data_IF_492908681997
#
_entry.id   IF_492908681997
#
_cell.length_a   1.000
_cell.length_b   1.000
_cell.length_c   1.000
_cell.angle_alpha   90.00
_cell.angle_beta   90.00
_cell.angle_gamma   90.00
#
_symmetry.space_group_name_H-M   'P 1'
#
loop_
_entity.id
_entity.type
_entity.pdbx_description
1 polymer ?
#
# COMPACT_ATOMS: atom_id res chain seq x y z
N UNK A 1 -7.08 -0.85 -24.64
CA UNK A 1 -7.25 1.09 -25.07
C UNK A 1 -7.08 1.66 -23.69
N UNK A 2 -6.05 2.33 -23.68
CA UNK A 2 -5.81 2.73 -22.38
C UNK A 2 -6.57 4.38 -22.92
N UNK A 3 -7.38 4.73 -21.83
CA UNK A 3 -8.45 5.38 -21.51
C UNK A 3 -7.65 7.43 -21.48
N UNK A 4 -7.32 8.23 -22.10
CA UNK A 4 -6.69 8.96 -21.63
C UNK A 4 -6.90 9.26 -20.00
N UNK A 5 -8.58 9.35 -19.80
CA UNK A 5 -9.10 9.48 -18.13
C UNK A 5 -8.23 8.74 -16.87
N UNK A 6 -7.23 7.22 -17.81
CA UNK A 6 -6.58 6.39 -16.84
C UNK A 6 -5.19 6.79 -16.47
N UNK A 7 -4.85 7.76 -17.50
CA UNK A 7 -3.26 8.92 -17.65
C UNK A 7 -3.83 9.59 -16.49
N UNK A 8 -4.70 10.07 -16.75
CA UNK A 8 -4.70 11.18 -16.01
C UNK A 8 -4.67 10.84 -14.21
N UNK A 9 -5.81 9.78 -13.90
CA UNK A 9 -5.60 8.75 -12.19
C UNK A 9 -3.91 8.49 -12.28
N UNK A 10 -3.35 7.96 -13.08
CA UNK A 10 -1.61 7.90 -12.90
C UNK A 10 -0.58 8.91 -12.39
N UNK A 11 -1.23 9.93 -13.20
CA UNK A 11 -0.07 11.14 -13.19
C UNK A 11 -0.81 11.70 -11.43
N UNK A 12 -1.89 12.10 -11.36
CA UNK A 12 -2.65 12.39 -10.49
C UNK A 12 -1.97 11.49 -8.99
N UNK A 13 -1.99 10.44 -8.88
CA UNK A 13 -1.39 9.27 -8.34
C UNK A 13 0.22 9.33 -7.82
N UNK A 14 0.72 9.59 -9.18
CA UNK A 14 1.98 10.02 -8.94
C UNK A 14 2.05 11.69 -8.18
N UNK A 15 1.97 12.54 -8.52
CA UNK A 15 2.03 13.69 -7.82
C UNK A 15 1.58 13.29 -6.02
N UNK A 16 0.82 12.97 -5.74
CA UNK A 16 -0.06 12.49 -4.59
C UNK A 16 1.52 12.19 -3.92
N UNK A 17 1.83 10.67 -4.43
CA UNK A 17 3.29 10.11 -3.53
C UNK A 17 4.15 10.71 -3.64
N UNK A 18 4.39 11.98 -4.66
CA UNK A 18 5.55 12.44 -4.21
C UNK A 18 5.43 13.81 -3.37
N UNK A 19 4.25 14.21 -3.40
CA UNK A 19 3.46 15.11 -2.16
C UNK A 19 4.09 14.53 -0.83
N UNK A 20 3.29 13.60 -0.56
CA UNK A 20 4.11 12.71 0.49
C UNK A 20 4.86 12.30 0.86
N UNK A 21 6.34 11.50 0.28
CA UNK A 21 7.37 11.55 0.63
C UNK A 21 8.14 12.92 0.87
N UNK A 22 7.65 13.76 0.31
CA UNK A 22 8.63 15.45 0.42
C UNK A 22 7.67 15.99 1.65
N UNK A 23 6.59 15.84 2.06
CA UNK A 23 5.69 16.61 2.98
C UNK A 23 6.77 16.37 4.39
N UNK A 24 7.27 15.64 5.19
CA UNK A 24 8.02 15.68 6.09
C UNK A 24 9.26 15.90 6.28
N UNK A 25 9.68 16.66 5.12
CA UNK A 25 10.82 17.20 4.66
C UNK A 25 10.05 18.88 4.37
N UNK A 26 9.48 19.11 4.01
CA UNK A 26 8.80 20.58 3.92
C UNK A 26 8.88 20.97 5.85
N UNK A 27 7.86 19.81 6.57
CA UNK A 27 7.99 20.31 7.57
C UNK A 27 9.40 20.18 8.57
N UNK A 28 10.11 20.27 8.10
CA UNK A 28 11.81 19.91 9.18
C UNK A 28 11.25 19.09 10.20
N UNK A 29 10.44 17.65 10.07
CA UNK A 29 10.35 16.42 10.98
C UNK A 29 11.56 15.46 10.66
N UNK A 30 12.33 16.09 9.76
CA UNK A 30 13.27 14.98 9.26
C UNK A 30 14.78 15.26 9.48
N UNK A 31 15.45 15.14 10.43
CA UNK A 31 17.08 15.56 10.91
C UNK A 31 17.89 14.65 9.56
N UNK A 32 17.85 13.69 8.86
CA UNK A 32 18.61 12.87 8.09
C UNK A 32 17.81 12.38 7.06
N UNK A 33 17.72 12.94 6.02
CA UNK A 33 17.23 12.74 4.77
C UNK A 33 17.31 11.19 3.96
N UNK A 34 18.43 10.67 4.31
CA UNK A 34 18.92 9.51 3.49
C UNK A 34 18.13 8.65 4.15
N UNK A 35 18.22 8.46 5.57
CA UNK A 35 17.41 7.29 6.55
C UNK A 35 16.12 7.11 6.02
N UNK A 36 15.47 8.46 5.98
CA UNK A 36 14.43 8.82 5.95
C UNK A 36 13.41 8.11 4.61
N UNK A 37 14.31 8.25 3.24
CA UNK A 37 14.01 7.91 2.37
C UNK A 37 14.24 6.27 1.99
N UNK A 38 15.49 5.85 2.35
CA UNK A 38 15.62 4.69 2.44
C UNK A 38 14.26 3.54 2.89
N UNK A 39 13.94 4.18 3.90
CA UNK A 39 12.70 3.82 5.00
C UNK A 39 11.44 4.13 4.35
N UNK A 40 11.07 4.73 3.89
CA UNK A 40 9.36 5.64 3.60
C UNK A 40 9.25 5.75 1.87
N UNK A 41 10.71 5.14 1.03
CA UNK A 41 9.93 5.74 -0.61
C UNK A 41 9.09 4.19 -0.89
N UNK A 42 9.28 3.13 -0.67
CA UNK A 42 9.00 1.79 -1.40
C UNK A 42 7.18 1.98 -0.91
N UNK A 43 7.26 2.55 0.59
CA UNK A 43 5.75 1.92 0.82
C UNK A 43 4.89 3.50 0.60
N UNK A 44 5.44 4.35 -0.01
CA UNK A 44 4.74 5.56 -0.66
C UNK A 44 4.50 5.25 -1.43
N UNK A 45 5.37 4.84 -2.44
CA UNK A 45 5.20 4.46 -3.98
C UNK A 45 4.01 3.05 -3.78
N UNK A 46 3.65 2.12 -2.96
CA UNK A 46 3.13 1.35 -3.07
C UNK A 46 1.61 2.01 -2.63
N UNK A 47 1.29 2.92 -1.83
CA UNK A 47 0.39 3.26 -1.40
C UNK A 47 0.04 4.14 -2.76
N UNK A 48 0.67 4.43 -3.24
CA UNK A 48 0.36 5.25 -4.39
C UNK A 48 -0.41 4.59 -5.55
N UNK A 49 0.30 3.02 -5.76
CA UNK A 49 0.11 2.21 -6.56
C UNK A 49 -1.64 1.72 -6.52
N UNK A 50 -1.84 0.97 -5.09
CA UNK A 50 -2.86 0.96 -4.67
C UNK A 50 -3.71 1.57 -5.08
N UNK A 51 -3.78 3.35 -4.73
CA UNK A 51 -4.64 4.60 -4.83
C UNK A 51 -5.38 4.44 -6.38
N UNK A 52 -3.96 3.87 -6.89
CA UNK A 52 -4.43 4.37 -8.84
C UNK A 52 -5.32 3.12 -9.22
N UNK A 53 -4.69 1.98 -8.43
CA UNK A 53 -5.95 0.47 -8.49
C UNK A 53 -7.13 1.18 -8.03
N UNK A 54 -7.14 1.44 -7.17
CA UNK A 54 -8.88 2.14 -6.37
C UNK A 54 -9.47 2.66 -7.55
N UNK A 55 -8.71 3.89 -7.89
CA UNK A 55 -9.12 5.10 -8.94
C UNK A 55 -9.82 4.51 -10.04
N UNK A 56 -8.91 3.46 -10.52
CA UNK A 56 -9.43 2.20 -11.74
C UNK A 56 -10.67 1.74 -11.68
N UNK A 57 -10.75 1.19 -10.52
CA UNK A 57 -11.68 0.53 -10.61
C UNK A 57 -13.51 0.51 -10.51
N UNK A 58 -13.99 0.24 -11.22
CA UNK A 58 -15.60 0.27 -11.58
C UNK A 58 -16.55 0.66 -10.22
N UNK A 59 -16.21 -0.33 -9.28
CA UNK A 59 -16.79 -0.15 -7.99
C UNK A 59 -15.55 0.14 -6.92
N UNK A 60 -16.17 1.39 -6.25
CA UNK A 60 -15.02 1.64 -5.03
C UNK A 60 -15.87 0.98 -3.75
N UNK A 61 -15.21 -0.03 -3.29
CA UNK A 61 -15.58 -0.87 -1.81
C UNK A 61 -14.72 0.25 -1.17
N UNK A 62 -15.62 0.89 -0.30
CA UNK A 62 -14.84 2.32 0.79
C UNK A 62 -14.66 1.57 2.40
N UNK A 63 -15.48 0.36 2.44
CA UNK A 63 -14.42 -0.46 3.59
C UNK A 63 -13.15 -0.93 2.86
N UNK A 64 -13.10 -1.54 2.03
CA UNK A 64 -11.41 -1.93 1.34
C UNK A 64 -10.81 -0.81 1.73
N UNK A 65 -10.97 0.16 0.85
CA UNK A 65 -10.01 1.34 0.53
C UNK A 65 -9.35 1.91 2.31
N UNK A 66 -10.21 2.10 2.84
CA UNK A 66 -9.74 2.15 4.54
C UNK A 66 -9.19 1.27 5.05
N UNK A 67 -9.52 0.21 5.06
CA UNK A 67 -8.21 -1.16 5.65
C UNK A 67 -7.30 -1.11 4.78
N UNK A 68 -6.98 -0.66 3.49
CA UNK A 68 -5.83 -0.90 2.91
C UNK A 68 -4.97 0.64 3.45
N UNK A 69 -5.39 1.40 3.67
CA UNK A 69 -5.10 2.95 4.10
C UNK A 69 -4.26 2.14 5.49
N UNK A 70 -5.04 1.81 6.32
CA UNK A 70 -4.98 1.38 7.70
C UNK A 70 -3.49 0.21 7.54
N UNK A 71 -3.45 -0.33 6.27
CA UNK A 71 -2.13 -0.94 6.71
C UNK A 71 -0.82 -0.61 6.33
N UNK A 72 -1.58 0.46 5.12
CA UNK A 72 -0.08 1.18 4.89
C UNK A 72 0.44 2.30 6.22
N UNK A 73 -0.31 2.85 7.03
CA UNK A 73 -0.15 3.46 7.90
C UNK A 73 0.49 2.56 9.10
N UNK A 74 -0.15 1.14 9.85
CA UNK A 74 0.38 0.56 10.68
C UNK A 74 2.03 0.09 10.00
N UNK A 75 2.20 -0.47 8.44
CA UNK A 75 3.15 -0.37 7.78
C UNK A 75 4.19 0.59 7.67
N UNK A 76 4.07 1.79 7.74
CA UNK A 76 4.98 2.97 8.14
C UNK A 76 5.25 3.43 9.50
N UNK A 77 4.59 3.13 10.16
CA UNK A 77 4.49 3.33 12.02
C UNK A 77 5.62 1.72 12.50
N UNK A 78 5.30 1.20 12.00
CA UNK A 78 6.41 0.11 12.36
C UNK A 78 7.57 0.30 11.60
N UNK A 79 8.07 0.85 10.29
CA UNK A 79 9.23 1.16 9.87
C UNK A 79 10.18 2.19 10.44
N UNK A 80 9.06 3.19 11.26
CA UNK A 80 9.81 4.81 11.26
C UNK A 80 9.86 4.29 13.68
N UNK A 81 9.40 2.94 13.45
CA UNK A 81 9.47 2.61 15.13
C UNK A 81 11.37 1.67 15.00
N UNK A 82 11.77 0.77 13.54
CA UNK A 82 12.84 0.49 14.50
C UNK A 82 13.99 1.37 14.20
N UNK A 83 14.78 0.91 14.90
CA UNK A 83 16.24 1.41 15.33
C UNK A 83 16.77 2.33 14.56
N UNK A 84 17.29 3.36 14.20
CA UNK A 84 18.17 3.98 13.01
C UNK A 84 20.34 3.70 13.42
N UNK A 85 20.43 3.26 12.75
CA UNK A 85 22.04 3.52 12.52
C UNK A 85 22.57 1.86 13.13
N UNK A 86 21.66 1.40 13.50
CA UNK A 86 22.36 -0.57 14.09
C UNK A 86 22.34 -1.10 12.11
N UNK A 87 23.52 -1.24 11.82
CA UNK A 87 23.98 -1.99 10.50
C UNK A 87 23.62 -4.08 11.25
N UNK A 88 22.05 -3.88 11.28
CA UNK A 88 21.77 -5.21 11.45
C UNK A 88 20.79 -5.80 10.11
N UNK A 89 21.43 -6.98 9.97
CA UNK A 89 20.99 -7.27 8.28
C UNK A 89 19.34 -7.69 8.37
N UNK A 90 18.82 -7.95 9.88
CA UNK A 90 17.08 -8.07 10.29
C UNK A 90 16.81 -6.64 9.46
N UNK A 91 17.08 -5.67 10.14
CA UNK A 91 17.13 -4.26 10.20
C UNK A 91 16.64 -4.02 8.80
N UNK A 92 17.91 -4.07 7.80
CA UNK A 92 17.82 -4.30 5.74
C UNK A 92 16.50 -4.91 5.59
N UNK A 93 16.48 -6.30 6.10
CA UNK A 93 15.63 -7.08 5.98
C UNK A 93 13.87 -7.26 5.96
N UNK A 94 13.81 -6.24 7.33
CA UNK A 94 12.26 -6.02 7.47
C UNK A 94 11.85 -4.33 6.29
N UNK A 95 12.39 -3.70 6.24
CA UNK A 95 12.68 -2.68 5.47
C UNK A 95 12.01 -3.83 3.99
N UNK A 96 13.03 -4.25 3.42
CA UNK A 96 12.40 -5.05 2.05
C UNK A 96 11.26 -5.65 2.13
N UNK A 97 11.39 -6.42 3.23
CA UNK A 97 9.85 -7.27 3.41
C UNK A 97 8.34 -7.33 3.75
N UNK A 98 8.51 -5.79 4.53
CA UNK A 98 7.08 -5.41 4.66
C UNK A 98 6.43 -5.17 3.21
N UNK A 99 7.33 -4.60 2.20
CA UNK A 99 6.57 -3.96 1.37
C UNK A 99 5.68 -4.99 0.22
N UNK A 100 6.81 -6.33 -0.30
CA UNK A 100 5.62 -7.53 -0.27
C UNK A 100 4.83 -7.93 0.20
N UNK A 101 4.79 -7.93 1.73
CA UNK A 101 3.70 -8.65 2.39
C UNK A 101 2.70 -7.38 2.60
N UNK A 102 2.90 -6.09 2.25
CA UNK A 102 1.57 -5.37 2.68
C UNK A 102 0.51 -5.69 1.25
N UNK A 103 1.58 -5.84 -0.15
CA UNK A 103 0.83 -5.86 -1.16
C UNK A 103 -0.14 -7.39 -1.48
N UNK A 104 0.67 -8.45 -0.58
CA UNK A 104 -0.05 -9.67 -0.87
C UNK A 104 -1.25 -9.84 -0.01
N UNK A 105 -1.22 -8.91 0.76
CA UNK A 105 -2.23 -8.68 1.93
C UNK A 105 -3.40 -8.11 1.21
N UNK A 106 -3.01 -7.14 0.61
CA UNK A 106 -3.95 -6.56 -0.15
C UNK A 106 -4.63 -6.99 -1.21
N UNK A 107 -4.04 -7.74 -2.14
CA UNK A 107 -4.47 -8.67 -3.54
C UNK A 107 -5.28 -9.65 -2.53
N UNK A 108 -4.98 -10.29 -1.56
CA UNK A 108 -5.73 -11.27 -0.49
C UNK A 108 -6.85 -10.79 -0.30
N UNK A 109 -7.09 -9.72 0.32
CA UNK A 109 -8.43 -9.00 1.23
C UNK A 109 -9.13 -8.68 -0.26
N UNK A 110 -9.06 -8.23 -1.59
CA UNK A 110 -9.70 -8.07 -2.55
C UNK A 110 -10.11 -9.08 -2.84
N UNK A 111 -9.48 -10.73 -3.35
CA UNK A 111 -9.84 -11.74 -3.19
C UNK A 111 -10.93 -12.16 -2.56
N UNK A 112 -10.79 -12.21 -1.27
CA UNK A 112 -11.93 -12.43 -0.74
C UNK A 112 -13.03 -12.07 -0.42
N UNK A 113 -12.77 -10.64 -0.54
CA UNK A 113 -14.32 -9.39 -1.03
C UNK A 113 -14.80 -10.11 -1.94
N UNK A 114 -14.47 -10.21 -3.01
CA UNK A 114 -14.60 -10.65 -4.73
C UNK A 114 -15.72 -11.58 -4.44
N UNK A 115 -15.30 -12.99 -3.37
CA UNK A 115 -15.43 -14.10 -3.35
C UNK A 115 -16.65 -14.12 -2.45
N UNK A 116 -17.01 -13.00 -1.23
CA UNK A 116 -17.86 -12.84 -0.56
C UNK A 116 -19.05 -12.38 -1.68
N UNK A 117 -19.20 -11.04 -2.23
CA UNK A 117 -19.80 -10.68 -3.16
C UNK A 117 -20.66 -11.69 -3.83
N UNK A 118 -19.65 -12.30 -4.80
CA UNK A 118 -20.04 -13.36 -5.64
C UNK A 118 -20.58 -15.00 -5.05
N UNK A 119 -20.89 -14.11 -3.84
CA UNK A 119 -21.40 -15.97 -3.00
C UNK A 119 -20.66 -17.06 -3.73
N UNK A 120 -19.66 -17.17 -4.12
CA UNK A 120 -19.23 -18.22 -4.07
C UNK A 120 -18.69 -18.96 -3.03
N UNK A 121 -19.04 -18.96 -1.85
CA UNK A 121 -18.76 -19.40 -0.57
C UNK A 121 -19.93 -20.95 -0.82
N UNK A 122 -21.09 -21.01 -1.55
CA UNK A 122 -22.09 -21.94 -2.14
C UNK A 122 -21.08 -23.10 -2.70
N UNK A 123 -20.36 -22.94 -3.32
CA UNK A 123 -19.57 -24.50 -3.94
C UNK A 123 -18.68 -25.39 -3.66
N UNK A 124 -18.78 -24.73 -1.94
CA UNK A 124 -17.93 -25.68 -0.94
C UNK A 124 -18.64 -26.54 0.10
N UNK A 125 -20.40 -26.18 -0.47
CA UNK A 125 -20.98 -26.82 0.34
C UNK A 125 -21.89 -28.01 -0.16
N UNK A 126 -21.73 -27.38 -1.89
CA UNK A 126 -22.59 -29.34 -2.40
C UNK A 126 -20.94 -30.33 -2.89
N UNK A 127 -20.23 -30.04 -2.72
CA UNK A 127 -19.24 -31.02 -2.74
C UNK A 127 -19.11 -32.42 -1.44
N UNK A 128 -19.53 -31.71 -0.49
CA UNK A 128 -19.46 -32.20 0.32
C UNK A 128 -21.08 -33.13 1.22
N UNK A 129 -21.80 -33.51 -0.21
CA UNK A 129 -23.31 -34.29 0.18
C UNK A 129 -22.85 -35.61 -0.94
#
# INVERSE_FOLDING_TARGET
>A
MVLKNDIFKLIISCLLVSLLIKLPQWLGLVADSDEYYIKNVAVSIFLGLSAYTYLTQSKINRKQLIISLLIFILSAVYINSLPNGEKSDSVTLAYIHIIPFSLIFQIYVTFISRLCDKGIFYVKYDSDL
#
